data_IF_200469255646
#
_entry.id   IF_200469255646
#
_cell.length_a   1.000
_cell.length_b   1.000
_cell.length_c   1.000
_cell.angle_alpha   90.00
_cell.angle_beta   90.00
_cell.angle_gamma   90.00
#
_symmetry.space_group_name_H-M   'P 1'
#
loop_
_entity.id
_entity.type
_entity.pdbx_description
1 polymer ?
#
# COMPACT_ATOMS: atom_id res chain seq x y z
N UNK A 1 -29.64 16.86 -31.25
CA UNK A 1 -28.35 16.77 -30.76
C UNK A 1 -28.57 17.81 -28.86
N UNK A 2 -28.48 16.90 -27.55
CA UNK A 2 -28.97 17.50 -26.47
C UNK A 2 -27.84 17.01 -25.83
N UNK A 3 -26.73 17.75 -25.10
CA UNK A 3 -25.53 17.68 -24.42
C UNK A 3 -26.03 17.59 -23.35
N UNK A 4 -25.86 16.59 -22.71
CA UNK A 4 -26.63 16.18 -21.11
C UNK A 4 -25.34 16.70 -20.18
N UNK A 5 -24.92 17.18 -19.43
CA UNK A 5 -24.03 17.70 -18.54
C UNK A 5 -24.26 16.48 -17.46
N UNK A 6 -23.28 15.48 -17.12
CA UNK A 6 -23.46 14.61 -15.65
C UNK A 6 -22.60 15.38 -14.95
N UNK A 7 -23.04 16.30 -13.88
CA UNK A 7 -22.45 16.41 -12.48
C UNK A 7 -21.95 15.20 -11.94
N UNK A 8 -20.91 15.14 -11.74
CA UNK A 8 -20.11 14.06 -10.66
C UNK A 8 -21.12 14.01 -9.21
N UNK A 9 -21.50 13.22 -9.06
CA UNK A 9 -21.69 12.36 -7.75
C UNK A 9 -20.32 11.53 -7.59
N UNK A 10 -20.01 12.46 -6.97
CA UNK A 10 -18.40 11.57 -5.66
C UNK A 10 -19.06 10.58 -5.15
N UNK A 11 -18.16 9.14 -5.34
CA UNK A 11 -18.49 8.28 -4.12
C UNK A 11 -18.71 8.70 -2.50
N UNK A 12 -20.06 8.65 -1.93
CA UNK A 12 -20.26 8.64 -0.72
C UNK A 12 -20.63 7.47 -0.52
N UNK A 13 -20.45 6.44 0.20
CA UNK A 13 -20.81 5.21 0.04
C UNK A 13 -19.72 4.26 0.37
N UNK A 14 -19.23 4.15 1.45
CA UNK A 14 -18.28 3.03 2.19
C UNK A 14 -17.85 4.11 3.40
N UNK A 15 -18.34 4.43 4.60
CA UNK A 15 -18.33 5.21 5.76
C UNK A 15 -18.72 4.63 7.08
N UNK A 16 -20.55 4.51 6.70
CA UNK A 16 -21.12 4.52 7.87
C UNK A 16 -22.05 3.14 7.89
N UNK A 17 -21.81 2.09 7.83
CA UNK A 17 -22.46 0.94 8.06
C UNK A 17 -20.98 -0.05 8.89
N UNK A 18 -20.48 0.20 10.07
CA UNK A 18 -19.79 -1.09 10.52
C UNK A 18 -19.46 -0.56 12.51
N UNK A 19 -20.62 0.06 12.83
CA UNK A 19 -20.57 0.16 14.11
C UNK A 19 -22.02 -0.35 15.08
N UNK A 20 -22.09 -1.61 14.72
CA UNK A 20 -23.27 -2.93 15.53
C UNK A 20 -23.10 -3.98 15.65
N UNK A 21 -22.22 -4.25 15.35
CA UNK A 21 -22.24 -6.22 15.01
C UNK A 21 -21.51 -6.80 16.01
N UNK A 22 -20.61 -6.02 17.25
CA UNK A 22 -20.21 -7.07 18.12
C UNK A 22 -20.45 -6.61 19.74
N UNK A 23 -21.29 -7.77 20.06
CA UNK A 23 -21.72 -7.64 21.37
C UNK A 23 -20.87 -8.67 22.03
N UNK A 24 -20.15 -8.24 22.90
CA UNK A 24 -19.38 -8.48 24.13
C UNK A 24 -19.63 -7.70 25.45
N UNK A 25 -20.03 -8.09 27.05
CA UNK A 25 -19.90 -6.79 27.64
C UNK A 25 -18.03 -6.81 27.94
N UNK A 26 -17.68 -5.62 28.35
CA UNK A 26 -16.54 -5.76 29.47
C UNK A 26 -17.05 -4.54 30.25
N UNK A 27 -17.07 -5.63 31.79
CA UNK A 27 -17.31 -5.24 32.89
C UNK A 27 -16.01 -3.86 33.42
N UNK A 28 -16.72 -2.79 33.90
CA UNK A 28 -16.05 -1.67 34.03
C UNK A 28 -15.47 -1.65 35.33
N UNK A 29 -15.44 -3.06 36.32
CA UNK A 29 -15.18 -3.09 37.44
C UNK A 29 -13.74 -4.03 38.22
N UNK A 30 -12.96 -4.11 36.71
CA UNK A 30 -11.71 -4.74 37.07
C UNK A 30 -10.72 -3.95 38.06
N UNK A 31 -10.47 -3.67 39.73
CA UNK A 31 -10.21 -3.77 40.32
C UNK A 31 -8.23 -3.19 39.63
N UNK A 32 -7.98 -3.90 39.05
CA UNK A 32 -6.68 -3.92 38.84
C UNK A 32 -6.21 -3.02 37.98
N UNK A 33 -6.56 -2.45 36.92
CA UNK A 33 -6.09 -1.11 35.70
C UNK A 33 -7.09 -0.03 36.56
N UNK A 34 -6.72 0.27 37.55
CA UNK A 34 -7.59 1.35 38.59
C UNK A 34 -6.65 2.23 39.00
N UNK A 35 -5.90 1.34 39.89
CA UNK A 35 -4.69 1.75 40.78
C UNK A 35 -2.88 1.89 39.60
N UNK A 36 -3.47 1.78 38.37
CA UNK A 36 -1.90 2.75 37.26
C UNK A 36 -2.01 3.79 37.48
N UNK A 37 -3.54 4.71 37.63
CA UNK A 37 -3.85 6.12 37.12
C UNK A 37 -4.04 6.72 37.99
N UNK A 38 -3.82 6.67 39.29
CA UNK A 38 -3.99 7.71 40.47
C UNK A 38 -2.99 8.19 41.15
N UNK A 39 -1.49 8.18 40.46
CA UNK A 39 -0.59 8.01 41.50
C UNK A 39 0.38 9.46 41.50
N UNK A 40 0.00 10.35 39.97
CA UNK A 40 1.06 11.62 39.79
C UNK A 40 0.05 12.65 39.37
N UNK A 41 -0.71 13.19 39.90
CA UNK A 41 -1.18 14.63 39.80
C UNK A 41 -1.15 15.21 40.99
N UNK A 42 0.41 15.54 41.40
CA UNK A 42 0.34 16.98 42.09
C UNK A 42 0.84 18.37 41.36
N UNK A 43 -0.12 19.55 41.56
CA UNK A 43 0.07 20.29 40.48
C UNK A 43 1.15 21.54 40.92
N UNK A 44 1.83 21.84 39.59
CA UNK A 44 2.37 22.67 39.36
C UNK A 44 2.00 23.62 37.95
N UNK A 45 1.77 25.19 37.73
CA UNK A 45 1.47 26.09 36.42
C UNK A 45 2.99 26.49 36.04
N UNK A 46 3.37 26.40 34.85
CA UNK A 46 3.83 27.30 33.82
C UNK A 46 5.49 27.07 33.79
N UNK A 47 5.99 25.70 33.61
CA UNK A 47 7.28 25.34 33.12
C UNK A 47 7.18 24.44 32.22
N UNK A 48 6.78 23.47 32.23
CA UNK A 48 6.24 22.42 31.47
C UNK A 48 5.85 22.51 30.07
N UNK A 49 4.98 23.72 30.10
CA UNK A 49 4.23 23.93 28.80
C UNK A 49 5.56 24.67 27.81
N UNK A 50 6.12 25.48 28.03
CA UNK A 50 7.28 25.79 27.05
C UNK A 50 8.17 24.71 26.93
N UNK A 51 8.83 24.31 27.74
CA UNK A 51 9.59 22.66 27.16
C UNK A 51 8.72 21.71 26.13
N UNK A 52 7.77 21.58 26.44
CA UNK A 52 6.54 21.07 25.99
C UNK A 52 6.52 21.21 24.44
N UNK A 53 6.59 22.87 24.54
CA UNK A 53 6.13 23.26 22.92
C UNK A 53 7.59 23.53 22.43
N UNK A 54 8.98 23.66 23.02
CA UNK A 54 10.43 24.00 22.50
C UNK A 54 10.57 22.27 21.94
N UNK A 55 10.55 20.77 22.75
CA UNK A 55 10.14 19.95 22.15
C UNK A 55 9.66 19.44 21.43
N UNK A 56 8.36 19.93 20.67
CA UNK A 56 7.16 19.99 19.98
C UNK A 56 8.20 20.44 18.79
N UNK A 57 8.28 21.53 18.86
CA UNK A 57 8.99 22.14 17.39
C UNK A 57 10.39 21.94 17.51
N UNK A 58 11.12 21.40 18.07
CA UNK A 58 12.67 20.39 17.73
C UNK A 58 11.87 19.13 17.18
N UNK A 59 10.75 18.30 17.73
CA UNK A 59 10.66 17.56 16.82
C UNK A 59 10.11 17.46 15.00
N UNK A 60 9.02 18.75 15.56
CA UNK A 60 8.88 19.19 14.16
C UNK A 60 9.71 19.39 13.00
N UNK A 61 10.64 20.33 13.42
CA UNK A 61 12.04 20.81 12.43
C UNK A 61 12.88 19.57 12.18
N UNK A 62 12.98 18.30 12.80
CA UNK A 62 13.28 17.67 12.22
C UNK A 62 12.91 16.61 11.57
N UNK A 63 11.64 16.15 11.93
CA UNK A 63 10.26 16.07 10.83
C UNK A 63 9.85 16.22 9.42
N UNK A 64 10.67 17.77 9.37
CA UNK A 64 9.92 18.31 8.41
C UNK A 64 11.72 18.39 7.59
N UNK A 65 12.77 18.03 8.06
CA UNK A 65 13.85 18.15 7.31
C UNK A 65 13.90 16.44 6.85
N UNK A 66 13.65 15.51 7.55
CA UNK A 66 13.58 14.13 6.81
C UNK A 66 13.14 14.44 5.85
N UNK A 67 11.67 14.73 5.96
CA UNK A 67 10.05 14.92 5.13
C UNK A 67 10.73 15.62 3.69
N UNK A 68 11.44 16.72 3.89
CA UNK A 68 12.12 17.24 2.47
C UNK A 68 13.26 16.49 2.14
N UNK A 69 14.19 16.03 2.81
CA UNK A 69 14.94 14.90 2.13
C UNK A 69 14.53 13.68 1.73
N UNK A 70 13.45 13.49 1.90
CA UNK A 70 12.33 12.24 1.58
C UNK A 70 11.82 12.26 -0.03
N UNK A 71 11.18 14.01 -0.03
CA UNK A 71 10.51 14.29 -1.59
C UNK A 71 11.79 14.46 -2.55
N UNK A 72 13.38 15.09 -2.09
CA UNK A 72 13.84 15.08 -2.89
C UNK A 72 14.47 13.90 -3.48
N UNK A 73 15.00 12.79 -2.59
CA UNK A 73 15.20 11.30 -3.13
C UNK A 73 14.69 10.64 -4.26
N UNK A 74 12.96 10.93 -3.69
CA UNK A 74 12.41 10.20 -4.89
C UNK A 74 11.77 10.92 -5.82
N UNK A 75 11.96 12.18 -5.95
CA UNK A 75 11.82 13.19 -6.98
C UNK A 75 10.65 12.93 -8.06
N UNK A 76 9.77 12.77 -7.13
CA UNK A 76 7.96 12.91 -7.46
C UNK A 76 7.42 14.02 -8.03
N UNK A 77 6.60 14.09 -9.00
CA UNK A 77 5.83 15.19 -9.44
C UNK A 77 5.12 15.66 -8.40
N UNK A 78 5.31 17.13 -8.24
CA UNK A 78 4.50 17.85 -7.20
C UNK A 78 2.56 17.82 -7.58
N UNK A 79 2.61 17.30 -9.03
CA UNK A 79 1.24 18.28 -9.37
C UNK A 79 0.86 20.10 -9.56
N UNK A 80 0.17 20.50 -10.01
CA UNK A 80 0.13 21.32 -10.05
C UNK A 80 -1.84 21.69 -10.06
N UNK A 81 -1.79 22.57 -8.62
CA UNK A 81 -3.25 22.85 -8.52
C UNK A 81 -4.27 23.84 -9.44
N UNK A 82 -3.20 24.58 -10.34
CA UNK A 82 -3.40 25.48 -11.17
C UNK A 82 -4.14 24.59 -12.49
N UNK A 83 -4.00 23.29 -12.34
CA UNK A 83 -4.48 22.44 -13.49
C UNK A 83 -5.30 21.20 -13.04
N UNK A 84 -5.96 21.72 -11.92
CA UNK A 84 -7.14 20.86 -11.17
C UNK A 84 -6.34 19.90 -10.75
N UNK A 85 -5.35 19.29 -10.42
CA UNK A 85 -4.84 18.14 -9.68
C UNK A 85 -4.43 18.53 -7.98
N UNK A 86 -4.28 18.38 -7.56
CA UNK A 86 -3.60 17.81 -6.29
C UNK A 86 -1.82 18.38 -6.02
N UNK A 87 -1.77 19.28 -5.76
CA UNK A 87 -0.38 19.93 -5.84
C UNK A 87 0.66 19.51 -4.01
N UNK A 88 1.12 19.31 -4.16
CA UNK A 88 2.29 18.94 -3.28
C UNK A 88 2.90 20.50 -2.22
N UNK A 89 3.27 21.08 -1.66
CA UNK A 89 3.61 22.00 -1.15
C UNK A 89 5.02 21.52 0.12
N UNK A 90 5.93 22.06 -0.46
CA UNK A 90 7.09 21.44 0.47
C UNK A 90 8.02 22.67 0.76
N UNK A 91 7.52 24.00 0.82
CA UNK A 91 7.21 25.38 1.62
C UNK A 91 7.69 24.79 3.10
N UNK A 92 8.86 25.18 3.80
CA UNK A 92 9.09 24.89 4.96
C UNK A 92 8.33 25.87 5.49
N UNK A 93 7.98 27.25 5.18
CA UNK A 93 7.55 28.00 5.77
C UNK A 93 6.05 28.07 5.88
N UNK A 94 5.20 27.44 5.45
CA UNK A 94 3.82 27.29 4.96
C UNK A 94 3.23 26.07 5.50
N UNK A 95 4.18 24.91 5.73
CA UNK A 95 3.51 23.54 6.11
C UNK A 95 3.00 23.57 7.52
N UNK A 96 3.60 24.42 8.54
CA UNK A 96 3.40 24.64 9.85
C UNK A 96 1.25 25.21 10.44
N UNK A 97 1.03 26.38 9.15
CA UNK A 97 0.06 26.95 8.86
C UNK A 97 -0.83 25.90 8.46
N UNK A 98 -0.77 24.88 7.81
CA UNK A 98 -1.39 23.93 6.89
C UNK A 98 -1.32 22.93 7.91
N UNK A 99 -0.99 22.41 9.05
CA UNK A 99 -0.89 21.81 10.01
C UNK A 99 -1.87 22.08 11.32
N UNK A 100 -1.54 23.46 11.45
CA UNK A 100 -2.44 24.05 12.38
C UNK A 100 -3.82 23.94 12.02
N UNK A 101 -4.40 24.77 11.00
CA UNK A 101 -5.51 24.44 10.10
C UNK A 101 -5.97 23.49 10.04
N UNK A 102 -5.46 22.36 9.85
CA UNK A 102 -5.90 20.89 9.83
C UNK A 102 -5.97 20.32 11.08
N UNK A 103 -5.45 20.68 11.93
CA UNK A 103 -5.62 20.33 13.50
C UNK A 103 -6.93 21.13 13.80
N UNK A 104 -6.96 22.08 13.87
CA UNK A 104 -8.18 22.98 14.41
C UNK A 104 -9.52 22.60 13.16
N UNK A 105 -9.43 21.85 12.06
CA UNK A 105 -10.60 21.62 11.42
C UNK A 105 -10.98 20.15 11.87
N UNK A 106 -9.62 19.65 12.47
CA UNK A 106 -10.40 18.43 13.03
C UNK A 106 -10.86 18.26 14.42
N UNK A 107 -10.46 19.27 15.24
CA UNK A 107 -10.94 19.93 16.37
C UNK A 107 -12.60 19.99 16.03
N UNK A 108 -12.69 21.10 15.07
CA UNK A 108 -14.14 21.37 15.18
C UNK A 108 -15.04 20.32 14.58
N UNK A 109 -14.21 19.07 14.13
CA UNK A 109 -15.02 17.94 13.97
C UNK A 109 -15.35 17.08 15.25
N UNK A 110 -15.41 17.52 16.56
CA UNK A 110 -15.11 17.06 17.06
C UNK A 110 -14.32 15.81 17.45
N UNK A 111 -12.74 15.84 16.98
CA UNK A 111 -11.61 14.70 17.35
C UNK A 111 -11.21 15.45 18.97
N UNK A 112 -10.56 14.64 19.64
CA UNK A 112 -9.79 14.54 20.86
C UNK A 112 -8.81 15.56 19.65
N UNK A 113 -8.09 16.36 21.09
CA UNK A 113 -7.22 17.32 20.71
C UNK A 113 -5.47 16.02 20.08
N UNK A 114 -5.65 14.83 20.78
CA UNK A 114 -4.29 14.33 20.53
C UNK A 114 -4.52 13.69 19.31
N UNK A 115 -5.59 13.35 18.72
CA UNK A 115 -5.87 12.56 17.96
C UNK A 115 -6.08 13.66 16.45
N UNK A 116 -6.23 14.45 16.78
CA UNK A 116 -6.49 15.78 15.88
C UNK A 116 -5.19 16.36 15.43
N UNK A 117 -4.01 16.20 16.53
CA UNK A 117 -2.62 16.47 16.59
C UNK A 117 -2.19 15.50 15.72
N UNK A 118 -1.77 13.99 15.85
CA UNK A 118 -1.74 12.73 14.92
C UNK A 118 -1.95 12.60 13.89
N UNK A 119 -3.53 13.37 13.52
CA UNK A 119 -3.68 13.34 12.23
C UNK A 119 -3.72 14.29 11.14
N UNK A 120 -2.77 15.61 12.17
CA UNK A 120 -2.59 16.80 11.28
C UNK A 120 -1.37 17.03 10.53
N UNK A 121 -0.24 16.02 11.56
CA UNK A 121 1.37 16.74 11.24
C UNK A 121 1.05 16.27 9.95
N UNK A 122 2.04 17.08 9.60
CA UNK A 122 2.83 16.92 8.29
C UNK A 122 4.70 16.17 8.08
N UNK A 123 4.46 15.28 7.34
CA UNK A 123 5.89 14.86 6.98
C UNK A 123 5.60 13.28 7.47
N UNK A 124 7.05 12.87 7.49
CA UNK A 124 6.70 11.33 8.06
C UNK A 124 6.39 11.04 8.99
N UNK A 125 5.18 10.37 9.41
CA UNK A 125 4.78 9.94 10.15
C UNK A 125 4.37 8.79 11.08
N UNK A 126 5.19 7.74 10.14
CA UNK A 126 6.00 6.58 10.95
C UNK A 126 6.53 5.62 9.38
N UNK A 127 7.53 4.76 9.99
CA UNK A 127 8.52 4.22 9.54
C UNK A 127 8.76 3.37 9.77
N UNK A 128 8.81 1.93 8.96
CA UNK A 128 9.40 0.51 9.21
C UNK A 128 10.08 0.30 8.28
N UNK A 129 10.76 -1.10 8.36
CA UNK A 129 11.65 -1.88 7.49
C UNK A 129 11.28 -1.59 6.21
N UNK A 130 10.34 -1.52 5.54
CA UNK A 130 9.62 -2.12 4.70
C UNK A 130 8.82 -0.52 4.08
N UNK A 131 8.45 -0.28 4.65
CA UNK A 131 7.73 1.12 4.50
C UNK A 131 7.69 2.26 5.25
N UNK A 132 7.17 3.27 4.21
CA UNK A 132 6.75 5.03 5.21
C UNK A 132 5.40 5.18 5.05
N UNK A 133 5.11 5.37 5.63
CA UNK A 133 3.87 6.12 5.84
C UNK A 133 3.89 7.65 6.22
N UNK A 134 3.67 8.46 4.79
CA UNK A 134 4.09 10.31 5.48
C UNK A 134 2.71 10.82 4.50
N UNK A 135 2.08 11.75 5.34
CA UNK A 135 1.34 12.99 5.05
C UNK A 135 1.60 13.83 4.66
N UNK A 136 1.10 14.38 3.63
CA UNK A 136 1.82 15.85 2.49
C UNK A 136 1.09 17.00 3.16
N UNK A 137 1.25 18.21 3.19
CA UNK A 137 0.96 19.23 2.64
C UNK A 137 0.37 19.71 1.31
N UNK A 138 -1.01 19.59 1.36
CA UNK A 138 -0.96 19.75 0.19
C UNK A 138 -2.21 21.47 -0.92
N UNK A 139 -1.95 21.14 -1.73
CA UNK A 139 -3.37 22.46 -2.16
C UNK A 139 -4.13 21.64 -2.85
N UNK A 140 -5.75 21.77 -2.72
CA UNK A 140 -6.58 21.10 -3.68
C UNK A 140 -6.53 22.12 -4.76
N UNK A 141 -7.39 21.58 -5.91
CA UNK A 141 -8.16 22.15 -7.23
C UNK A 141 -9.00 23.42 -6.95
N UNK A 142 -9.71 23.38 -5.92
CA UNK A 142 -9.73 24.57 -5.21
C UNK A 142 -9.66 25.73 -4.67
N UNK A 143 -8.25 25.69 -4.25
CA UNK A 143 -7.20 26.38 -3.68
C UNK A 143 -6.85 26.24 -2.66
N UNK A 144 -7.77 25.60 -1.59
CA UNK A 144 -7.92 25.07 -0.45
C UNK A 144 -6.68 24.50 0.28
N UNK A 145 -5.76 24.70 1.04
CA UNK A 145 -5.09 23.81 1.55
C UNK A 145 -5.37 22.83 2.81
N UNK A 146 -4.25 21.91 2.84
CA UNK A 146 -4.89 20.92 3.72
C UNK A 146 -3.94 19.14 3.57
N UNK A 147 -4.52 18.40 4.21
CA UNK A 147 -3.73 17.26 4.29
C UNK A 147 -4.00 16.09 3.88
N UNK A 148 -2.76 15.06 3.00
CA UNK A 148 -3.36 13.63 2.02
C UNK A 148 -2.17 12.83 2.69
N UNK A 149 -2.61 11.65 2.85
CA UNK A 149 -1.19 10.57 3.32
C UNK A 149 -1.08 9.83 2.13
N UNK A 150 0.01 9.09 2.11
CA UNK A 150 0.45 7.97 1.02
C UNK A 150 1.53 7.02 1.79
N UNK A 151 1.38 5.68 0.91
CA UNK A 151 2.42 4.99 1.43
C UNK A 151 3.43 4.79 0.26
N UNK A 152 4.65 4.33 1.15
CA UNK A 152 5.85 4.41 -0.07
C UNK A 152 6.15 2.80 0.17
N UNK A 153 6.54 2.11 -0.64
CA UNK A 153 7.13 0.92 -0.22
C UNK A 153 8.56 1.33 -0.46
N UNK A 154 9.84 0.53 0.56
CA UNK A 154 10.79 1.11 0.47
C UNK A 154 11.50 0.17 -0.78
N UNK A 155 12.87 1.07 -1.76
CA UNK A 155 13.54 -0.37 -2.57
C UNK A 155 15.19 0.36 -2.61
N UNK A 156 15.67 -0.36 -2.91
CA UNK A 156 17.19 0.02 -2.73
C UNK A 156 17.69 1.18 -3.48
N UNK A 157 17.11 1.57 -4.55
CA UNK A 157 16.90 2.72 -5.63
C UNK A 157 15.80 3.68 -5.84
N UNK A 158 15.12 3.37 -4.95
CA UNK A 158 13.99 4.55 -5.12
C UNK A 158 12.78 4.52 -5.68
N UNK A 159 12.88 3.37 -6.73
CA UNK A 159 12.01 2.99 -7.47
C UNK A 159 10.98 1.79 -7.01
N UNK A 160 10.13 1.00 -7.97
CA UNK A 160 9.36 0.05 -7.84
C UNK A 160 10.36 -1.16 -6.65
N UNK A 161 9.47 -1.24 -5.85
CA UNK A 161 9.66 -2.24 -4.15
C UNK A 161 9.97 -3.86 -5.34
N UNK A 162 9.14 -4.18 -6.14
CA UNK A 162 9.19 -5.65 -6.58
C UNK A 162 8.55 -5.61 -7.86
N UNK A 163 8.33 -6.68 -8.28
CA UNK A 163 7.38 -7.64 -9.57
C UNK A 163 6.21 -8.42 -9.46
N UNK A 164 5.91 -9.11 -10.44
CA UNK A 164 4.80 -9.99 -10.28
C UNK A 164 5.57 -10.93 -11.50
N UNK A 165 5.18 -12.34 -12.25
CA UNK A 165 5.39 -12.95 -13.35
C UNK A 165 4.34 -13.97 -13.48
N UNK A 166 3.90 -14.01 -14.87
CA UNK A 166 3.16 -14.87 -15.12
C UNK A 166 3.63 -16.26 -15.96
N UNK A 167 4.00 -17.15 -15.40
CA UNK A 167 4.91 -18.41 -15.82
C UNK A 167 4.14 -19.15 -16.60
N UNK A 168 4.52 -19.57 -17.71
CA UNK A 168 3.89 -20.48 -18.53
C UNK A 168 4.83 -21.10 -19.13
N UNK A 169 4.34 -23.13 -19.15
CA UNK A 169 4.84 -24.09 -19.08
C UNK A 169 4.85 -24.25 -20.76
N UNK A 170 5.71 -25.33 -21.75
CA UNK A 170 5.98 -25.34 -22.75
C UNK A 170 4.49 -26.34 -23.48
N UNK A 171 3.31 -26.22 -22.62
CA UNK A 171 2.15 -26.72 -22.63
C UNK A 171 1.28 -25.92 -22.32
N UNK A 172 1.79 -24.85 -22.65
CA UNK A 172 0.75 -23.58 -22.44
C UNK A 172 0.06 -23.30 -20.99
N UNK A 173 0.38 -24.23 -20.43
CA UNK A 173 -0.30 -23.94 -18.85
C UNK A 173 0.48 -22.52 -18.06
N UNK A 174 -0.94 -21.97 -17.18
CA UNK A 174 -0.25 -20.86 -16.48
C UNK A 174 0.05 -21.42 -15.23
N UNK A 175 1.44 -21.14 -14.48
CA UNK A 175 1.70 -21.78 -13.28
C UNK A 175 1.58 -20.48 -11.67
N UNK A 176 0.70 -20.95 -10.94
CA UNK A 176 0.11 -20.30 -9.97
C UNK A 176 0.83 -20.59 -8.48
N UNK A 177 0.74 -19.91 -7.68
CA UNK A 177 0.50 -20.64 -6.11
C UNK A 177 -0.05 -19.89 -5.38
N UNK A 178 -0.10 -21.27 -4.27
CA UNK A 178 -1.36 -21.04 -3.52
C UNK A 178 -0.56 -20.66 -2.08
N UNK A 179 -0.67 -19.52 -1.75
CA UNK A 179 0.16 -18.32 -0.38
C UNK A 179 -1.15 -18.31 0.85
N UNK A 180 -0.81 -18.17 1.53
CA UNK A 180 -1.01 -17.50 2.77
C UNK A 180 -1.03 -16.20 3.16
N UNK A 181 -1.78 -14.97 2.83
CA UNK A 181 -1.92 -13.72 3.21
C UNK A 181 -2.28 -13.73 4.36
N UNK A 182 -1.27 -13.19 4.83
CA UNK A 182 -2.15 -12.65 6.60
C UNK A 182 -2.72 -11.62 6.88
N UNK A 183 -2.73 -10.64 6.05
CA UNK A 183 -3.68 -9.75 5.76
C UNK A 183 -5.33 -9.98 5.39
N UNK A 184 -5.32 -10.80 4.63
CA UNK A 184 -6.80 -11.34 4.89
C UNK A 184 -6.98 -12.11 5.25
N UNK A 185 -6.08 -12.84 6.06
CA UNK A 185 -5.97 -14.08 6.63
C UNK A 185 -6.51 -15.36 5.69
N UNK A 186 -5.89 -16.01 4.62
CA UNK A 186 -6.68 -16.66 3.76
C UNK A 186 -5.89 -16.90 2.81
N UNK A 187 -5.80 -18.47 2.45
CA UNK A 187 -5.27 -19.17 1.32
C UNK A 187 -5.72 -18.49 -0.18
N UNK A 188 -4.76 -17.71 -0.71
CA UNK A 188 -5.24 -17.41 -1.89
C UNK A 188 -4.20 -17.76 -3.00
N UNK A 189 -4.92 -18.11 -4.47
CA UNK A 189 -3.76 -18.15 -5.52
C UNK A 189 -3.35 -16.82 -6.12
N UNK A 190 -1.92 -16.63 -6.32
CA UNK A 190 -1.05 -15.73 -6.99
C UNK A 190 -0.73 -16.24 -7.67
N UNK A 191 0.22 -14.71 -9.07
CA UNK A 191 1.29 -15.01 -9.30
C UNK A 191 2.70 -14.53 -8.45
N UNK A 192 3.58 -15.52 -9.00
CA UNK A 192 5.03 -15.27 -7.87
C UNK A 192 5.59 -14.29 -8.04
N UNK A 193 5.67 -13.35 -7.37
CA UNK A 193 6.28 -12.07 -6.85
C UNK A 193 7.26 -11.94 -5.67
N UNK A 194 7.89 -10.63 -5.63
CA UNK A 194 8.58 -10.36 -4.46
C UNK A 194 9.47 -8.98 -5.13
N UNK A 195 10.25 -8.50 -3.59
CA UNK A 195 10.78 -7.31 -4.08
C UNK A 195 12.20 -7.70 -4.78
N UNK A 196 13.00 -7.00 -5.09
CA UNK A 196 14.13 -6.95 -5.51
C UNK A 196 15.09 -6.56 -4.50
N UNK A 197 16.42 -7.03 -4.82
CA UNK A 197 17.81 -6.85 -3.62
C UNK A 197 18.55 -5.66 -4.21
N UNK A 198 19.61 -5.27 -3.56
CA UNK A 198 20.55 -4.66 -4.04
C UNK A 198 21.25 -4.81 -4.89
N UNK A 199 21.31 -4.02 -6.14
CA UNK A 199 22.15 -4.11 -7.33
C UNK A 199 21.64 -4.93 -8.85
N UNK A 200 20.50 -5.85 -7.83
CA UNK A 200 19.51 -6.55 -9.09
C UNK A 200 18.66 -5.48 -10.13
N UNK A 201 18.56 -5.97 -11.36
CA UNK A 201 17.57 -5.54 -11.92
C UNK A 201 16.22 -6.41 -11.72
N UNK A 202 15.28 -5.40 -12.12
CA UNK A 202 13.85 -6.32 -11.34
C UNK A 202 13.41 -7.48 -12.26
N UNK A 203 14.19 -7.54 -13.75
CA UNK A 203 13.86 -8.60 -14.17
C UNK A 203 14.42 -10.02 -13.54
N UNK A 204 15.88 -9.24 -13.37
CA UNK A 204 17.03 -10.79 -12.34
C UNK A 204 15.84 -10.99 -11.02
N UNK A 205 14.98 -9.96 -10.10
CA UNK A 205 14.67 -10.27 -9.12
C UNK A 205 13.63 -11.03 -9.55
N UNK A 206 12.51 -10.78 -10.54
CA UNK A 206 11.54 -11.92 -10.41
C UNK A 206 11.76 -13.18 -11.24
N UNK A 207 13.12 -13.41 -11.67
CA UNK A 207 13.34 -14.85 -12.48
C UNK A 207 14.01 -15.67 -10.93
N UNK A 208 14.45 -14.75 -10.32
CA UNK A 208 15.26 -15.33 -8.85
C UNK A 208 13.85 -16.13 -7.94
N UNK A 209 12.57 -15.00 -7.80
CA UNK A 209 11.27 -14.82 -6.98
C UNK A 209 10.68 -16.69 -7.77
N UNK A 210 10.58 -15.86 -8.67
CA UNK A 210 9.85 -17.44 -9.66
C UNK A 210 10.71 -18.69 -9.20
N UNK A 211 11.95 -18.81 -9.79
CA UNK A 211 12.92 -20.03 -8.94
C UNK A 211 12.67 -20.58 -7.55
N UNK A 212 12.46 -19.65 -6.58
CA UNK A 212 12.31 -19.88 -5.20
C UNK A 212 11.11 -20.26 -4.86
N UNK A 213 9.89 -19.57 -4.83
CA UNK A 213 8.77 -19.72 -5.46
C UNK A 213 7.96 -21.30 -6.03
N UNK A 214 8.37 -21.47 -6.96
CA UNK A 214 7.71 -22.50 -7.69
C UNK A 214 8.91 -23.47 -8.27
N UNK A 215 10.38 -23.45 -8.25
CA UNK A 215 11.31 -24.06 -8.65
C UNK A 215 11.96 -24.16 -10.19
N UNK A 216 10.76 -23.62 -11.02
CA UNK A 216 10.96 -23.14 -12.12
C UNK A 216 11.95 -21.80 -12.79
N UNK A 217 12.69 -22.21 -13.38
CA UNK A 217 13.78 -21.88 -14.26
C UNK A 217 13.17 -20.92 -15.04
N UNK A 218 13.22 -19.45 -15.68
CA UNK A 218 12.59 -19.33 -17.07
C UNK A 218 13.92 -18.85 -17.87
N UNK A 219 13.28 -19.61 -19.02
CA UNK A 219 14.23 -18.78 -20.12
C UNK A 219 13.91 -17.47 -20.55
N UNK A 220 13.17 -17.57 -21.66
CA UNK A 220 12.45 -16.06 -22.03
C UNK A 220 12.01 -15.66 -20.79
N UNK A 221 11.81 -13.84 -20.29
CA UNK A 221 11.15 -13.50 -19.59
C UNK A 221 10.98 -11.66 -20.16
N UNK A 222 9.80 -10.76 -20.64
CA UNK A 222 9.35 -10.07 -20.60
C UNK A 222 8.42 -9.13 -19.88
N UNK A 223 8.63 -7.76 -20.01
CA UNK A 223 7.72 -7.17 -19.48
C UNK A 223 6.48 -6.77 -20.58
N UNK A 224 5.63 -7.14 -19.98
CA UNK A 224 3.61 -7.09 -20.21
C UNK A 224 3.34 -5.57 -19.63
N UNK A 225 3.98 -5.22 -18.79
CA UNK A 225 3.32 -3.70 -18.68
C UNK A 225 3.73 -3.40 -17.02
N UNK A 226 3.33 -2.04 -16.30
CA UNK A 226 3.02 -1.79 -14.86
C UNK A 226 1.38 -1.17 -14.68
N UNK A 227 1.40 -1.76 -13.22
CA UNK A 227 0.27 -1.39 -12.39
C UNK A 227 0.59 -0.54 -11.27
N UNK A 228 -0.19 -0.42 -10.75
CA UNK A 228 -0.27 0.22 -9.23
C UNK A 228 -1.33 -0.57 -8.31
N UNK A 229 -1.50 -1.06 -7.46
CA UNK A 229 -2.34 -1.89 -6.72
C UNK A 229 -3.44 -1.30 -6.05
N UNK A 230 -3.16 0.16 -5.10
CA UNK A 230 -3.57 0.83 -4.81
C UNK A 230 -3.33 2.27 -4.84
N UNK A 231 -3.64 3.22 -6.22
CA UNK A 231 -3.86 4.44 -6.59
C UNK A 231 -4.45 5.42 -5.74
N UNK A 232 -5.02 4.64 -4.62
CA UNK A 232 -5.71 5.99 -3.49
C UNK A 232 -4.54 6.29 -2.52
N UNK A 233 -3.60 5.54 -2.58
CA UNK A 233 -2.16 5.29 -0.85
C UNK A 233 -1.15 5.40 -1.62
N UNK A 234 -0.60 4.48 -2.97
CA UNK A 234 0.60 4.28 -3.32
C UNK A 234 0.93 4.90 -4.43
N UNK A 235 2.16 5.38 -4.88
CA UNK A 235 2.59 6.37 -6.07
C UNK A 235 3.60 5.33 -7.03
N UNK A 236 4.08 3.88 -6.39
CA UNK A 236 4.94 2.95 -7.06
C UNK A 236 4.29 2.13 -8.05
N UNK A 237 4.39 2.05 -9.24
CA UNK A 237 4.14 1.43 -10.32
C UNK A 237 4.95 -0.20 -10.01
N UNK A 238 4.20 -1.30 -9.89
CA UNK A 238 4.92 -2.36 -10.01
C UNK A 238 4.84 -3.02 -11.38
N UNK A 239 6.60 -3.83 -11.85
CA UNK A 239 6.21 -4.20 -13.16
C UNK A 239 5.60 -5.51 -12.82
N UNK A 240 5.09 -5.67 -13.86
CA UNK A 240 4.22 -7.31 -14.48
C UNK A 240 4.98 -8.27 -15.69
N UNK A 241 5.81 -9.35 -15.68
CA UNK A 241 6.59 -10.06 -16.30
C UNK A 241 5.31 -10.57 -16.96
N UNK A 242 6.23 -12.01 -18.31
CA UNK A 242 5.47 -12.92 -18.25
C UNK A 242 7.00 -13.81 -18.84
N UNK A 243 6.95 -15.01 -18.13
CA UNK A 243 8.27 -15.90 -18.37
C UNK A 243 7.35 -17.31 -19.13
N UNK A 244 8.51 -17.85 -19.94
CA UNK A 244 8.24 -18.85 -20.74
C UNK A 244 9.26 -19.70 -19.63
N UNK A 245 8.57 -21.01 -19.20
CA UNK A 245 9.51 -21.66 -18.05
C UNK A 245 9.93 -22.90 -19.26
N UNK A 246 11.24 -22.67 -18.41
CA UNK A 246 12.63 -23.75 -19.43
C UNK A 246 12.28 -25.14 -18.69
N UNK A 247 13.04 -25.23 -17.32
CA UNK A 247 13.02 -26.56 -16.52
C UNK A 247 12.49 -25.77 -15.52
N UNK A 248 12.73 -27.33 -14.64
CA UNK A 248 12.51 -27.59 -13.34
C UNK A 248 13.91 -27.72 -12.32
N UNK A 249 14.44 -26.97 -11.45
CA UNK A 249 15.21 -27.31 -10.62
C UNK A 249 14.38 -27.59 -8.89
N UNK A 250 15.42 -28.23 -7.86
CA UNK A 250 14.75 -28.14 -6.35
C UNK A 250 14.73 -26.42 -6.14
N UNK A 251 13.15 -26.41 -5.66
CA UNK A 251 12.74 -25.29 -5.13
C UNK A 251 13.97 -24.68 -3.97
N UNK A 252 14.35 -23.79 -3.47
CA UNK A 252 14.63 -23.10 -2.38
C UNK A 252 13.89 -23.66 -1.22
N UNK A 253 14.10 -23.37 -0.08
CA UNK A 253 13.76 -23.01 1.15
C UNK A 253 12.50 -21.81 1.01
N UNK A 254 10.97 -22.14 0.58
CA UNK A 254 10.35 -21.05 0.11
C UNK A 254 9.99 -20.14 1.56
N UNK A 255 10.78 -18.88 1.23
CA UNK A 255 10.09 -17.99 2.39
C UNK A 255 8.73 -17.31 2.16
N UNK A 256 8.00 -17.59 2.98
CA UNK A 256 6.45 -17.65 3.32
C UNK A 256 5.32 -17.98 2.71
N UNK A 257 5.06 -18.99 4.05
CA UNK A 257 3.78 -19.79 3.65
C UNK A 257 3.24 -20.04 2.34
N UNK A 258 3.56 -20.55 1.66
CA UNK A 258 3.60 -21.61 0.25
C UNK A 258 3.02 -23.06 0.32
N UNK A 259 1.32 -23.11 0.05
CA UNK A 259 1.01 -24.39 0.13
C UNK A 259 1.87 -25.33 -0.41
N UNK A 260 1.76 -24.83 -2.01
CA UNK A 260 1.68 -25.46 -3.44
C UNK A 260 1.99 -25.04 -4.75
N UNK A 261 2.59 -25.65 -5.94
CA UNK A 261 2.06 -25.20 -7.41
C UNK A 261 1.62 -25.59 -8.16
N UNK A 262 0.43 -24.84 -8.68
CA UNK A 262 -0.17 -25.43 -9.42
C UNK A 262 -0.75 -24.85 -10.80
N UNK A 263 -0.83 -25.67 -11.45
CA UNK A 263 -1.20 -25.19 -13.35
C UNK A 263 -2.25 -25.53 -13.93
N UNK A 264 -2.98 -24.08 -14.69
CA UNK A 264 -3.50 -24.17 -14.61
C UNK A 264 -3.69 -23.82 -16.20
N UNK A 265 -4.77 -24.25 -17.45
CA UNK A 265 -5.04 -23.79 -18.56
C UNK A 265 -5.76 -22.77 -18.43
N UNK A 266 -5.60 -22.07 -19.35
CA UNK A 266 -5.75 -20.21 -19.74
C UNK A 266 -7.33 -20.28 -19.71
N UNK A 267 -7.98 -21.17 -19.67
CA UNK A 267 -9.38 -21.52 -19.96
C UNK A 267 -9.70 -21.66 -18.21
N UNK A 268 -9.41 -22.70 -17.87
CA UNK A 268 -9.57 -22.39 -16.45
C UNK A 268 -9.17 -21.10 -15.22
N UNK A 269 -8.00 -20.35 -15.82
CA UNK A 269 -8.08 -19.26 -15.16
C UNK A 269 -9.18 -18.25 -15.20
N UNK A 270 -9.73 -18.13 -16.36
CA UNK A 270 -10.08 -17.01 -17.12
C UNK A 270 -11.75 -17.40 -16.58
N UNK A 271 -11.70 -18.60 -16.40
CA UNK A 271 -13.31 -19.04 -15.61
C UNK A 271 -13.13 -19.12 -13.74
N UNK A 272 -11.97 -18.77 -13.33
CA UNK A 272 -12.09 -18.98 -12.12
C UNK A 272 -11.72 -17.34 -11.88
N UNK A 273 -10.99 -16.22 -12.84
CA UNK A 273 -11.22 -14.93 -12.61
C UNK A 273 -12.82 -14.62 -12.79
N UNK A 274 -13.81 -15.01 -13.61
CA UNK A 274 -15.15 -14.52 -13.96
C UNK A 274 -15.98 -15.08 -12.31
N UNK A 275 -15.38 -16.49 -11.99
CA UNK A 275 -16.15 -16.56 -10.79
C UNK A 275 -15.47 -16.53 -9.46
N UNK A 276 -14.54 -15.19 -9.61
CA UNK A 276 -13.88 -15.20 -8.22
C UNK A 276 -12.85 -16.15 -7.32
N UNK A 277 -12.77 -17.30 -7.98
CA UNK A 277 -11.91 -18.36 -7.40
C UNK A 277 -11.45 -19.54 -8.39
N UNK A 278 -10.10 -20.05 -7.74
CA UNK A 278 -10.30 -21.71 -8.29
C UNK A 278 -10.45 -22.40 -6.91
N UNK A 279 -10.31 -23.76 -7.68
CA UNK A 279 -10.69 -25.16 -7.13
C UNK A 279 -9.55 -25.80 -6.75
N UNK A 280 -9.23 -26.10 -5.63
CA UNK A 280 -8.09 -27.24 -5.87
C UNK A 280 -8.71 -28.41 -4.61
N UNK A 281 -8.83 -29.74 -4.70
CA UNK A 281 -9.04 -30.67 -3.35
C UNK A 281 -10.49 -30.07 -2.84
N UNK A 282 -11.60 -30.19 -3.53
CA UNK A 282 -12.80 -29.10 -3.57
C UNK A 282 -13.12 -28.21 -2.92
N UNK A 283 -12.04 -27.32 -2.10
CA UNK A 283 -11.70 -26.30 -1.55
C UNK A 283 -11.33 -24.83 -3.01
N UNK A 284 -12.27 -23.88 -2.68
CA UNK A 284 -12.37 -22.71 -3.10
C UNK A 284 -11.46 -21.70 -2.44
N UNK A 285 -10.53 -21.04 -3.44
CA UNK A 285 -9.29 -20.23 -3.25
C UNK A 285 -9.64 -18.72 -4.26
N UNK A 286 -9.40 -17.72 -3.44
CA UNK A 286 -9.58 -16.33 -4.18
C UNK A 286 -8.30 -16.19 -4.72
N UNK A 287 -8.33 -15.35 -5.68
CA UNK A 287 -7.19 -14.88 -6.32
C UNK A 287 -6.90 -13.46 -5.67
N UNK A 288 -5.33 -13.60 -5.66
CA UNK A 288 -4.81 -12.51 -4.55
C UNK A 288 -4.33 -11.12 -5.29
N UNK A 289 -5.52 -10.50 -5.37
CA UNK A 289 -5.39 -9.07 -6.16
C UNK A 289 -5.57 -9.12 -7.64
N UNK A 290 -4.98 -7.80 -8.03
CA UNK A 290 -5.11 -7.50 -9.67
C UNK A 290 -4.18 -8.01 -10.90
N UNK A 291 -3.07 -8.49 -10.04
CA UNK A 291 -2.09 -8.68 -11.04
C UNK A 291 -2.74 -10.15 -12.42
N UNK A 292 -3.01 -11.12 -11.80
CA UNK A 292 -3.31 -12.64 -12.32
C UNK A 292 -4.05 -12.01 -13.70
N UNK A 293 -5.25 -10.93 -13.30
CA UNK A 293 -5.85 -10.45 -14.45
C UNK A 293 -5.40 -9.65 -15.33
N UNK A 294 -4.74 -8.88 -14.72
CA UNK A 294 -3.79 -7.76 -15.16
C UNK A 294 -2.86 -8.79 -16.83
N UNK A 295 -2.00 -9.25 -16.06
CA UNK A 295 -0.99 -10.53 -16.85
C UNK A 295 -1.81 -10.83 -17.96
N UNK A 296 -2.60 -11.71 -17.66
CA UNK A 296 -3.21 -12.88 -18.94
C UNK A 296 -4.00 -11.73 -19.65
N UNK A 297 -4.51 -10.64 -18.91
CA UNK A 297 -4.77 -10.00 -20.48
C UNK A 297 -4.54 -9.16 -21.28
N UNK A 298 -3.15 -8.70 -20.48
CA UNK A 298 -1.90 -8.41 -21.41
C UNK A 298 -1.15 -9.63 -22.13
N UNK A 299 -0.93 -10.26 -21.66
CA UNK A 299 -0.65 -11.80 -22.38
C UNK A 299 -1.60 -12.31 -23.39
N UNK A 300 -2.75 -12.47 -23.29
CA UNK A 300 -3.90 -12.32 -24.55
C UNK A 300 -3.68 -11.38 -25.72
N UNK A 301 -3.73 -10.44 -25.39
CA UNK A 301 -3.82 -8.92 -26.27
C UNK A 301 -2.39 -9.06 -27.08
N UNK A 302 -1.51 -9.58 -26.29
CA UNK A 302 0.05 -9.33 -26.78
C UNK A 302 0.34 -11.13 -28.00
N UNK A 303 -1.04 -12.02 -27.96
CA UNK A 303 -0.88 -13.38 -28.25
C UNK A 303 0.57 -13.99 -27.73
N UNK A 304 0.44 -14.19 -26.59
CA UNK A 304 1.67 -14.29 -26.03
C UNK A 304 1.33 -15.59 -25.54
N UNK A 305 0.15 -15.89 -25.02
CA UNK A 305 -0.64 -17.58 -24.31
C UNK A 305 -1.96 -17.54 -25.34
#
# INVERSE_FOLDING_TARGET
MMALRVFGAGIVGACVVLYKMWGAPHNPQDPQIANIAASHIQTAPNASTAIASDRVRQESEDRYTKYLALLAQYAWPKGSWENGEIEIIDDVQAIPQIEAQRYQQLCSKGLPMEEAWNSSRVGIVTEDMYTILVRDAVKFPNGRTGTFFRYIWKSPDHQASGAAVLPITSDGRVVLILKYRHATRSWEFELPRGAKERGETMEQAIRRRLQEETGWVAGACEELGRLTVNTSAEGQRVPVYIAKLDHLESAKEVEGAIQGVYYFTKEEVLEGLKVGYLKVEDKQHPFCGAFEAYALLQAMLRQAI
#
